data_IF_804166930836
#
_entry.id   IF_804166930836
#
_cell.length_a   1.000
_cell.length_b   1.000
_cell.length_c   1.000
_cell.angle_alpha   90.00
_cell.angle_beta   90.00
_cell.angle_gamma   90.00
#
_symmetry.space_group_name_H-M   'P 1'
#
loop_
_entity.id
_entity.type
_entity.pdbx_description
1 polymer ?
#
# COMPACT_ATOMS: atom_id res chain seq x y z
N UNK A 1 -11.33 82.95 -53.57
CA UNK A 1 -10.84 81.98 -54.07
C UNK A 1 -9.73 81.47 -53.45
N UNK A 2 -9.08 81.32 -52.47
CA UNK A 2 -7.57 80.99 -52.07
C UNK A 2 -6.82 79.38 -52.90
N UNK A 3 -6.21 79.11 -53.31
CA UNK A 3 -5.48 78.13 -54.09
C UNK A 3 -4.57 77.37 -53.30
N UNK A 4 -4.66 76.71 -52.31
CA UNK A 4 -2.37 76.02 -51.49
C UNK A 4 -2.01 75.69 -52.70
N UNK A 5 -0.86 76.09 -52.41
CA UNK A 5 0.34 75.46 -52.91
C UNK A 5 1.54 75.44 -52.27
N UNK A 6 1.05 74.29 -50.73
CA UNK A 6 2.34 73.75 -50.19
C UNK A 6 2.72 72.60 -50.07
N UNK A 7 3.39 72.31 -50.82
CA UNK A 7 3.85 70.82 -51.12
C UNK A 7 5.35 71.64 -50.81
N UNK A 8 5.89 70.48 -49.54
CA UNK A 8 7.17 70.15 -49.66
C UNK A 8 7.30 68.56 -49.97
N UNK A 9 8.57 67.92 -50.72
CA UNK A 9 8.55 66.66 -50.79
C UNK A 9 8.72 65.33 -49.46
N UNK A 10 7.64 65.14 -48.62
CA UNK A 10 7.79 64.22 -47.94
C UNK A 10 8.03 62.93 -48.96
N UNK A 11 9.14 62.52 -48.47
CA UNK A 11 9.95 61.23 -48.96
C UNK A 11 8.77 59.79 -48.45
N UNK A 12 8.06 59.64 -49.40
CA UNK A 12 7.47 57.91 -48.83
C UNK A 12 7.92 57.06 -49.27
N UNK A 13 9.01 56.93 -48.22
CA UNK A 13 9.94 55.76 -47.58
C UNK A 13 8.97 55.07 -47.25
N UNK A 14 8.79 53.88 -47.08
CA UNK A 14 7.93 52.89 -46.33
C UNK A 14 8.48 52.83 -44.80
N UNK A 15 8.15 53.43 -43.72
CA UNK A 15 8.25 53.24 -42.29
C UNK A 15 8.50 51.81 -42.24
N UNK A 16 9.10 50.80 -41.74
CA UNK A 16 9.50 49.63 -41.69
C UNK A 16 9.28 49.56 -40.21
N UNK A 17 7.89 48.23 -40.11
CA UNK A 17 7.66 48.43 -38.17
C UNK A 17 8.53 47.78 -37.28
N UNK A 18 8.90 48.40 -36.28
CA UNK A 18 9.62 47.73 -35.66
C UNK A 18 9.33 47.46 -34.46
N UNK A 19 8.69 46.12 -34.88
CA UNK A 19 8.15 44.42 -34.23
C UNK A 19 8.31 43.45 -35.04
N UNK A 20 9.29 42.92 -35.42
CA UNK A 20 9.76 41.59 -36.15
C UNK A 20 9.59 40.61 -34.84
N UNK A 21 8.22 40.56 -34.19
CA UNK A 21 8.38 39.82 -33.29
C UNK A 21 8.18 38.48 -33.77
N UNK A 22 9.73 37.75 -33.80
CA UNK A 22 9.99 36.59 -34.08
C UNK A 22 8.61 35.45 -33.42
N UNK A 23 7.38 35.07 -34.02
CA UNK A 23 7.22 33.90 -34.07
C UNK A 23 7.92 32.65 -33.76
N UNK A 24 8.63 32.72 -32.53
CA UNK A 24 8.86 31.14 -32.54
C UNK A 24 7.84 30.15 -33.10
N UNK A 25 7.54 29.62 -33.72
CA UNK A 25 6.28 28.01 -34.20
C UNK A 25 7.17 27.39 -32.48
N UNK A 26 6.35 27.85 -31.84
CA UNK A 26 5.72 26.77 -30.68
C UNK A 26 5.52 25.65 -31.18
N UNK A 27 5.92 25.13 -31.49
CA UNK A 27 5.48 23.51 -32.23
C UNK A 27 5.06 23.54 -31.01
N UNK A 28 3.26 23.40 -31.26
CA UNK A 28 2.32 22.82 -30.65
C UNK A 28 2.68 21.42 -30.61
N UNK A 29 3.28 20.65 -29.86
CA UNK A 29 3.11 19.44 -29.68
C UNK A 29 1.17 19.12 -29.82
N UNK A 30 1.35 19.00 -30.62
CA UNK A 30 0.04 17.95 -30.88
C UNK A 30 -0.35 16.67 -30.04
N UNK A 31 -1.81 17.55 -29.41
CA UNK A 31 -1.67 16.28 -28.02
C UNK A 31 -1.76 14.76 -28.81
N UNK A 32 -0.27 14.30 -28.31
CA UNK A 32 -1.03 12.51 -28.58
C UNK A 32 -2.07 12.37 -28.11
N UNK A 33 -3.00 12.01 -29.26
CA UNK A 33 -4.40 11.57 -29.26
C UNK A 33 -3.79 9.54 -28.68
N UNK A 34 -3.58 9.90 -27.45
CA UNK A 34 -3.18 8.14 -26.76
C UNK A 34 -4.74 7.91 -26.88
N UNK A 35 -4.60 6.77 -27.72
CA UNK A 35 -5.63 5.68 -28.09
C UNK A 35 -6.44 5.62 -26.82
N UNK A 36 -7.29 6.18 -26.39
CA UNK A 36 -8.36 5.88 -25.68
C UNK A 36 -8.46 4.76 -25.12
N UNK A 37 -8.44 3.63 -25.55
CA UNK A 37 -8.12 1.91 -25.31
C UNK A 37 -6.86 1.92 -24.59
N UNK A 38 -5.32 2.36 -25.36
CA UNK A 38 -4.58 2.02 -24.74
C UNK A 38 -4.10 3.00 -23.63
N UNK A 39 -4.38 4.07 -23.39
CA UNK A 39 -4.34 4.51 -22.03
C UNK A 39 -5.23 4.28 -21.00
N UNK A 40 -6.45 3.31 -21.13
CA UNK A 40 -7.66 2.75 -20.36
C UNK A 40 -6.62 1.58 -20.12
N UNK A 41 -6.27 0.76 -21.05
CA UNK A 41 -5.47 -0.34 -20.99
C UNK A 41 -4.33 -0.34 -20.05
N UNK A 42 -3.72 1.22 -20.19
CA UNK A 42 -2.27 1.08 -19.08
C UNK A 42 -2.91 1.66 -17.73
N UNK A 43 -3.86 2.27 -17.66
CA UNK A 43 -4.74 2.35 -16.47
C UNK A 43 -5.15 1.55 -15.49
N UNK A 44 -5.58 0.52 -15.93
CA UNK A 44 -6.51 -0.71 -15.61
C UNK A 44 -4.98 -1.53 -15.35
N UNK A 45 -3.63 -2.13 -16.29
CA UNK A 45 -3.14 -2.80 -15.93
C UNK A 45 -2.12 -2.23 -14.62
N UNK A 46 -2.14 -0.63 -14.48
CA UNK A 46 -1.29 -0.29 -13.32
C UNK A 46 -2.09 0.20 -11.82
N UNK A 47 -3.64 -0.42 -11.58
CA UNK A 47 -4.35 -0.55 -10.95
C UNK A 47 -4.09 -1.63 -10.59
N UNK A 48 -4.28 -2.81 -11.39
CA UNK A 48 -4.21 -4.44 -11.20
C UNK A 48 -3.19 -4.63 -10.43
N UNK A 49 -1.89 -4.18 -10.71
CA UNK A 49 -0.59 -4.20 -10.36
C UNK A 49 -0.49 -3.80 -8.88
N UNK A 50 -1.04 -2.29 -8.75
CA UNK A 50 -0.79 -1.81 -7.63
C UNK A 50 -2.07 -2.50 -6.13
N UNK A 51 -2.92 -3.37 -6.84
CA UNK A 51 -4.15 -4.38 -6.25
C UNK A 51 -3.45 -5.52 -5.58
N UNK A 52 -2.67 -5.89 -6.86
CA UNK A 52 -1.51 -7.13 -6.51
C UNK A 52 -0.84 -7.19 -5.52
N UNK A 53 0.19 -6.13 -5.33
CA UNK A 53 1.48 -5.41 -4.52
C UNK A 53 0.21 -5.50 -3.17
N UNK A 54 -0.87 -4.27 -3.05
CA UNK A 54 -1.32 -4.30 -1.83
C UNK A 54 -1.73 -5.61 -1.46
N UNK A 55 -2.42 -6.28 -2.19
CA UNK A 55 -2.73 -7.65 -1.80
C UNK A 55 -1.66 -8.54 -0.78
N UNK A 56 -0.56 -8.56 -1.84
CA UNK A 56 0.27 -9.78 -1.51
C UNK A 56 1.30 -8.92 0.11
N UNK A 57 1.26 -7.09 -0.12
CA UNK A 57 1.56 -6.82 1.29
C UNK A 57 0.62 -7.13 2.49
N UNK A 58 -0.45 -6.61 2.23
CA UNK A 58 -1.83 -7.34 3.18
C UNK A 58 -1.65 -8.92 3.46
N UNK A 59 -1.38 -9.61 2.97
CA UNK A 59 -1.59 -11.16 3.15
C UNK A 59 -0.19 -11.49 3.79
N UNK A 60 0.67 -11.13 3.45
CA UNK A 60 2.02 -11.33 4.06
C UNK A 60 2.66 -10.59 5.06
N UNK A 61 2.74 -9.42 4.89
CA UNK A 61 3.28 -8.67 5.87
C UNK A 61 2.92 -8.51 7.06
N UNK A 62 1.51 -7.59 7.04
CA UNK A 62 1.28 -7.15 8.59
C UNK A 62 -0.63 -7.54 8.48
N UNK A 63 -1.14 -7.83 9.01
CA UNK A 63 -2.68 -8.45 9.79
C UNK A 63 -2.90 -7.21 10.93
N UNK A 64 -3.49 -6.04 10.77
CA UNK A 64 -4.22 -5.04 11.59
C UNK A 64 -5.24 -6.07 12.40
N UNK A 65 -5.22 -6.31 13.77
CA UNK A 65 -6.09 -6.79 14.83
C UNK A 65 -6.65 -5.47 15.85
N UNK A 66 -8.18 -5.84 16.28
CA UNK A 66 -8.68 -5.03 16.81
C UNK A 66 -8.66 -5.94 17.99
N UNK A 67 -8.58 -5.96 19.52
CA UNK A 67 -8.29 -6.61 20.72
C UNK A 67 -9.90 -6.48 20.93
N UNK A 68 -10.49 -7.76 20.68
CA UNK A 68 -11.68 -8.01 21.67
C UNK A 68 -12.12 -8.33 22.89
N UNK A 69 -10.83 -8.42 23.63
CA UNK A 69 -10.92 -8.80 25.32
C UNK A 69 -9.69 -8.50 25.90
N UNK A 70 -10.16 -7.88 27.58
CA UNK A 70 -9.51 -7.80 28.44
C UNK A 70 -8.78 -8.80 28.40
N UNK A 71 -8.64 -10.30 28.18
CA UNK A 71 -7.95 -11.52 28.49
C UNK A 71 -6.09 -11.44 28.70
N UNK A 72 -6.00 -10.11 28.35
CA UNK A 72 -4.06 -9.47 28.57
C UNK A 72 -3.77 -8.20 29.14
N UNK A 73 -4.72 -7.86 29.56
CA UNK A 73 -4.38 -7.04 30.45
C UNK A 73 -3.42 -7.06 31.40
N UNK A 74 -2.55 -6.22 31.86
CA UNK A 74 -2.52 -4.95 31.58
C UNK A 74 -1.35 -4.22 30.27
N UNK A 75 -1.34 -5.97 29.55
CA UNK A 75 -0.21 -5.61 28.21
C UNK A 75 -0.65 -4.89 26.87
N UNK A 76 -2.45 -5.41 26.85
CA UNK A 76 -3.08 -4.70 25.76
C UNK A 76 -4.80 -4.94 26.39
N UNK A 77 -5.61 -3.63 25.96
CA UNK A 77 -6.74 -3.27 26.78
C UNK A 77 -7.56 -3.46 25.67
N UNK A 78 -8.80 -3.88 26.08
CA UNK A 78 -9.91 -4.15 24.65
C UNK A 78 -9.79 -2.38 23.96
N UNK A 79 -10.21 -2.79 22.82
CA UNK A 79 -9.90 -1.50 21.67
C UNK A 79 -8.84 -1.09 20.99
N UNK A 80 -7.35 -1.78 21.72
CA UNK A 80 -6.24 -1.85 21.12
C UNK A 80 -6.13 -2.32 19.90
N UNK A 81 -5.35 -1.21 18.90
CA UNK A 81 -5.14 -1.86 17.67
C UNK A 81 -3.79 -2.21 17.49
N UNK A 82 -3.26 -3.67 17.34
CA UNK A 82 -1.94 -3.99 16.86
C UNK A 82 -2.12 -4.78 15.89
N UNK A 83 -0.29 -4.35 15.01
CA UNK A 83 -0.12 -5.29 14.02
C UNK A 83 0.58 -6.59 13.77
N UNK A 84 0.10 -7.28 13.24
CA UNK A 84 0.60 -8.50 13.59
C UNK A 84 1.87 -9.16 12.46
N UNK A 85 2.69 -9.67 12.65
CA UNK A 85 3.79 -9.88 12.07
C UNK A 85 3.68 -11.68 11.21
N UNK A 86 3.06 -11.58 10.26
CA UNK A 86 2.84 -13.37 9.93
C UNK A 86 4.06 -14.36 10.09
N UNK A 87 5.48 -13.85 9.77
CA UNK A 87 6.08 -14.76 9.03
C UNK A 87 6.95 -14.99 10.32
N UNK A 88 7.06 -14.18 11.44
CA UNK A 88 7.46 -14.42 12.51
C UNK A 88 8.60 -16.03 13.15
N UNK A 89 7.35 -16.80 12.88
CA UNK A 89 7.20 -18.08 13.25
C UNK A 89 7.61 -18.88 12.14
N UNK A 90 7.80 -18.35 10.95
CA UNK A 90 7.65 -19.07 9.46
C UNK A 90 6.33 -19.29 9.14
N UNK A 91 6.20 -19.41 7.80
CA UNK A 91 4.46 -19.56 6.55
C UNK A 91 4.17 -21.39 7.09
N UNK A 92 2.98 -21.01 7.55
CA UNK A 92 2.15 -21.79 7.08
C UNK A 92 1.02 -21.77 5.92
N UNK A 93 0.47 -22.71 5.71
CA UNK A 93 -0.77 -23.02 5.04
C UNK A 93 -1.74 -21.64 5.38
N UNK A 94 -2.14 -21.44 6.77
CA UNK A 94 -3.28 -20.37 7.20
C UNK A 94 -2.51 -18.72 7.37
N UNK A 95 -1.29 -18.97 6.83
CA UNK A 95 -0.60 -17.78 6.60
C UNK A 95 -1.72 -16.86 5.28
N UNK A 96 -2.07 -18.10 3.97
CA UNK A 96 -2.15 -17.62 2.96
C UNK A 96 -3.59 -17.44 3.52
N UNK A 97 -4.16 -16.43 2.60
CA UNK A 97 -5.91 -16.23 2.37
C UNK A 97 -5.90 -17.61 1.64
N UNK A 98 -8.05 -18.20 1.93
CA UNK A 98 -8.23 -19.29 1.88
C UNK A 98 -7.00 -20.70 2.25
N UNK A 99 -6.16 -20.61 2.85
CA UNK A 99 -5.64 -21.59 3.24
C UNK A 99 -5.27 -22.58 2.48
N UNK A 100 -5.17 -22.46 0.80
CA UNK A 100 -4.81 -23.13 0.20
C UNK A 100 -3.69 -24.56 0.30
N UNK A 101 -3.94 -26.04 0.45
CA UNK A 101 -2.99 -27.36 0.54
C UNK A 101 -1.82 -27.03 -0.53
N UNK A 102 -1.26 -26.18 -0.51
CA UNK A 102 -0.13 -25.86 -1.28
C UNK A 102 1.06 -26.47 -0.88
N UNK A 103 1.27 -26.75 0.75
CA UNK A 103 2.27 -27.69 1.19
C UNK A 103 2.03 -27.89 2.22
N UNK A 104 2.80 -29.24 2.68
CA UNK A 104 2.14 -29.57 4.55
C UNK A 104 3.63 -29.29 5.33
N UNK A 105 3.32 -28.47 6.35
CA UNK A 105 4.24 -27.79 7.42
C UNK A 105 4.44 -26.94 7.08
N UNK A 106 5.88 -26.48 7.43
CA UNK A 106 6.01 -24.70 7.68
C UNK A 106 7.39 -24.40 7.25
N UNK A 107 7.06 -23.86 6.64
CA UNK A 107 8.65 -22.92 5.91
C UNK A 107 9.34 -21.88 6.47
N UNK A 108 10.33 -21.97 6.46
CA UNK A 108 11.23 -21.23 7.42
C UNK A 108 10.63 -21.20 8.71
N UNK A 109 10.63 -22.04 8.92
CA UNK A 109 10.16 -22.03 10.83
C UNK A 109 11.41 -21.68 12.02
N UNK A 110 10.54 -20.43 12.63
CA UNK A 110 11.37 -20.14 13.65
C UNK A 110 10.24 -20.54 14.84
N UNK A 111 11.40 -21.49 15.68
CA UNK A 111 10.70 -21.81 17.23
C UNK A 111 10.03 -20.73 17.65
N UNK A 112 8.87 -20.82 18.33
CA UNK A 112 8.40 -19.44 19.40
C UNK A 112 9.38 -19.64 20.57
N UNK A 113 9.38 -18.38 21.15
CA UNK A 113 10.30 -17.89 22.24
C UNK A 113 9.06 -18.17 23.47
N UNK A 114 9.21 -18.07 24.50
CA UNK A 114 8.52 -18.23 25.77
C UNK A 114 8.51 -16.44 26.23
N UNK A 115 7.42 -16.45 26.39
CA UNK A 115 7.02 -14.54 26.68
C UNK A 115 6.37 -14.01 25.37
N UNK A 116 6.57 -14.86 23.96
CA UNK A 116 5.75 -13.99 22.69
C UNK A 116 4.50 -13.86 22.95
N UNK A 117 3.70 -13.04 22.77
CA UNK A 117 2.31 -12.78 21.85
C UNK A 117 2.26 -13.59 21.12
N UNK A 118 1.63 -14.59 20.51
CA UNK A 118 1.27 -15.42 19.66
C UNK A 118 -0.15 -15.19 19.47
N UNK A 119 -0.62 -15.45 17.97
CA UNK A 119 -1.91 -15.28 17.35
C UNK A 119 -1.93 -16.72 16.96
N UNK A 120 -3.21 -16.96 17.12
CA UNK A 120 -3.76 -18.58 16.71
C UNK A 120 -4.98 -19.06 16.16
N UNK A 121 -5.49 -19.55 15.46
CA UNK A 121 -6.71 -20.37 14.98
C UNK A 121 -7.08 -21.35 16.19
N UNK A 122 -8.39 -20.78 16.81
CA UNK A 122 -8.83 -22.20 17.75
C UNK A 122 -8.94 -23.54 17.09
N UNK A 123 -8.14 -24.55 17.26
CA UNK A 123 -8.64 -25.57 16.52
C UNK A 123 -9.53 -26.23 16.38
N UNK A 124 -10.79 -26.03 17.50
CA UNK A 124 -12.14 -26.29 17.47
C UNK A 124 -12.97 -25.89 16.60
N UNK A 125 -12.96 -24.61 15.66
CA UNK A 125 -13.84 -23.69 15.20
C UNK A 125 -12.59 -23.29 13.48
N UNK A 126 -11.41 -23.39 13.82
CA UNK A 126 -10.57 -22.02 12.84
C UNK A 126 -10.73 -21.37 12.49
N UNK A 127 -12.10 -20.40 12.70
CA UNK A 127 -12.67 -18.95 11.91
C UNK A 127 -11.80 -18.22 13.25
N UNK A 128 -12.16 -18.38 14.52
CA UNK A 128 -11.51 -17.42 15.63
C UNK A 128 -10.22 -17.73 16.08
N UNK A 129 -9.45 -15.75 15.72
CA UNK A 129 -8.05 -16.27 15.98
C UNK A 129 -8.00 -15.18 17.45
N UNK A 130 -7.53 -16.04 18.38
CA UNK A 130 -7.05 -15.89 19.55
C UNK A 130 -5.71 -15.44 19.72
N UNK A 131 -5.53 -14.35 20.73
CA UNK A 131 -4.11 -13.96 21.08
C UNK A 131 -3.50 -13.87 22.83
N UNK A 132 -2.60 -14.70 23.08
CA UNK A 132 -2.47 -15.20 24.18
C UNK A 132 -0.95 -15.49 24.20
N UNK A 133 -0.56 -15.24 25.64
CA UNK A 133 1.71 -15.25 25.64
C UNK A 133 1.61 -16.69 26.04
N UNK A 134 3.03 -16.88 24.83
CA UNK A 134 3.51 -18.00 25.12
C UNK A 134 3.99 -18.41 25.94
N UNK A 135 3.60 -19.46 27.18
CA UNK A 135 4.32 -19.87 28.12
C UNK A 135 4.82 -21.15 28.35
N UNK A 136 4.05 -22.27 27.06
CA UNK A 136 5.11 -23.43 27.40
C UNK A 136 5.38 -23.86 25.64
N UNK A 137 6.75 -24.41 25.42
CA UNK A 137 7.46 -25.06 24.57
C UNK A 137 6.94 -26.47 24.69
N UNK A 138 7.52 -27.42 23.74
CA UNK A 138 6.97 -28.61 23.93
C UNK A 138 7.70 -29.13 24.64
N UNK A 139 7.70 -30.45 25.44
CA UNK A 139 8.73 -30.71 26.57
C UNK A 139 8.27 -30.00 27.93
N UNK A 140 8.07 -29.28 28.03
CA UNK A 140 7.37 -28.63 29.33
C UNK A 140 6.41 -29.06 29.81
N UNK A 141 6.83 -29.00 31.13
CA UNK A 141 5.56 -29.80 32.62
C UNK A 141 5.43 -28.02 32.94
N UNK A 142 4.13 -27.66 32.89
CA UNK A 142 3.13 -26.65 33.36
C UNK A 142 2.46 -27.03 34.47
N UNK A 143 2.33 -26.52 36.03
CA UNK A 143 1.61 -26.75 36.45
C UNK A 143 0.34 -25.12 37.48
N UNK A 144 -0.06 -25.32 37.06
CA UNK A 144 -1.73 -23.93 37.69
C UNK A 144 -1.48 -24.74 39.33
N UNK A 145 -0.86 -24.12 40.81
CA UNK A 145 -0.87 -24.38 41.87
C UNK A 145 -1.16 -22.51 42.36
N UNK A 146 -2.57 -22.56 43.09
CA UNK A 146 -2.97 -21.75 43.83
C UNK A 146 -2.55 -20.18 43.10
N UNK A 147 -3.53 -20.03 41.89
CA UNK A 147 -3.07 -19.06 40.70
C UNK A 147 -2.07 -19.14 40.70
N UNK A 148 -0.64 -19.73 40.86
CA UNK A 148 0.93 -19.45 40.39
C UNK A 148 1.16 -20.36 38.98
N UNK A 149 1.90 -20.09 38.37
CA UNK A 149 2.37 -20.93 37.35
C UNK A 149 3.82 -21.68 37.56
N UNK A 150 3.98 -23.10 37.51
CA UNK A 150 5.41 -23.81 37.64
C UNK A 150 5.62 -24.09 36.68
#
# INVERSE_FOLDING_TARGET
MWSDQGDAPFNDGPEKPVYDRRRSKTKARSGGGGDAGGEAGEIVKTVVFALLIAFVLRVLLFQPFTIPSASMEPNLYEGDYIVVTKWSYGYSRYSIPFAPPLFEGRILSQAPTRGDIVVFKLPRDNKTDYIKRLIGLPGDRIQMVANKLY
#
